data_IF_288952233142
#
_entry.id   IF_288952233142
#
_cell.length_a   1.000
_cell.length_b   1.000
_cell.length_c   1.000
_cell.angle_alpha   90.00
_cell.angle_beta   90.00
_cell.angle_gamma   90.00
#
_symmetry.space_group_name_H-M   'P 1'
#
loop_
_entity.id
_entity.type
_entity.pdbx_description
1 polymer ?
#
# COMPACT_ATOMS: atom_id res chain seq x y z
N UNK A 1 8.37 12.97 16.72
CA UNK A 1 9.05 11.30 15.92
C UNK A 1 9.13 11.66 14.45
N UNK A 2 10.05 12.18 13.50
CA UNK A 2 10.06 11.66 12.24
C UNK A 2 9.95 10.36 11.77
N UNK A 3 8.53 9.58 11.61
CA UNK A 3 9.57 8.27 11.02
C UNK A 3 10.13 8.15 10.05
N UNK A 4 11.09 7.21 10.16
CA UNK A 4 12.18 7.02 9.50
C UNK A 4 11.31 5.98 7.99
N UNK A 5 11.58 6.49 6.90
CA UNK A 5 11.23 6.49 5.71
C UNK A 5 11.16 4.58 5.53
N UNK A 6 11.92 4.34 6.28
CA UNK A 6 11.86 2.57 5.86
C UNK A 6 10.72 2.32 6.23
N UNK A 7 10.24 2.78 7.90
CA UNK A 7 9.21 2.43 8.71
C UNK A 7 7.77 2.92 7.51
N UNK A 8 7.80 3.87 7.58
CA UNK A 8 6.84 4.53 6.29
C UNK A 8 6.56 3.27 4.76
N UNK A 9 7.61 3.10 4.05
CA UNK A 9 7.29 1.94 3.42
C UNK A 9 7.01 0.57 3.70
N UNK A 10 7.51 -0.48 4.82
CA UNK A 10 6.77 -1.17 5.63
C UNK A 10 4.85 -0.96 5.82
N UNK A 11 5.19 0.12 6.18
CA UNK A 11 3.63 0.77 6.80
C UNK A 11 2.45 0.53 5.38
N UNK A 12 3.22 1.22 4.91
CA UNK A 12 2.64 1.48 3.36
C UNK A 12 2.27 -0.18 2.70
N UNK A 13 3.39 -1.05 3.03
CA UNK A 13 2.93 -2.59 2.61
C UNK A 13 1.99 -3.02 3.29
N UNK A 14 2.02 -2.87 4.06
CA UNK A 14 0.99 -3.51 5.11
C UNK A 14 -0.68 -3.11 4.71
N UNK A 15 -0.70 -1.73 4.85
CA UNK A 15 -2.14 -1.09 4.29
C UNK A 15 -2.24 -1.71 2.81
N UNK A 16 -1.41 -1.92 1.85
CA UNK A 16 -1.79 -2.39 0.83
C UNK A 16 -2.05 -3.75 0.76
N UNK A 17 -1.44 -4.49 1.34
CA UNK A 17 -1.78 -6.15 1.76
C UNK A 17 -3.15 -6.38 2.41
N UNK A 18 -3.46 -5.31 3.70
CA UNK A 18 -4.99 -5.56 4.39
C UNK A 18 -6.09 -4.87 3.19
N UNK A 19 -5.66 -3.82 2.49
CA UNK A 19 -6.63 -3.52 1.48
C UNK A 19 -7.02 -4.83 0.44
N UNK A 20 -6.13 -5.30 0.17
CA UNK A 20 -6.28 -6.35 -0.97
C UNK A 20 -7.27 -7.85 -0.03
N UNK A 21 -6.66 -7.92 1.27
CA UNK A 21 -7.42 -8.78 1.74
C UNK A 21 -8.88 -8.64 1.77
N UNK A 22 -9.12 -7.18 2.03
CA UNK A 22 -10.54 -6.59 1.92
C UNK A 22 -11.19 -6.58 0.92
N UNK A 23 -9.94 -6.84 -0.19
CA UNK A 23 -11.34 -6.44 -1.85
C UNK A 23 -11.27 -7.84 -2.00
N UNK A 24 -10.78 -9.06 -1.58
CA UNK A 24 -10.88 -10.45 -2.20
C UNK A 24 -11.77 -11.24 -1.04
N UNK A 25 -12.45 -10.52 -0.09
CA UNK A 25 -13.06 -10.64 1.10
C UNK A 25 -14.58 -9.81 0.07
N UNK A 26 -14.52 -8.64 -0.12
CA UNK A 26 -15.68 -8.45 -0.56
C UNK A 26 -16.27 -8.31 -1.47
N UNK A 27 -15.36 -8.72 -2.57
CA UNK A 27 -15.61 -9.76 -4.12
C UNK A 27 -16.01 -11.11 -3.57
N UNK A 28 -15.51 -12.06 -3.19
CA UNK A 28 -16.13 -12.73 -2.24
C UNK A 28 -17.40 -12.87 -2.22
N UNK A 29 -17.97 -11.86 -1.48
CA UNK A 29 -19.32 -11.83 -1.06
C UNK A 29 -20.34 -11.16 -1.76
N UNK A 30 -19.68 -11.03 -3.32
CA UNK A 30 -20.75 -10.24 -4.43
C UNK A 30 -21.02 -8.68 -3.95
N UNK A 31 -20.02 -8.06 -3.13
CA UNK A 31 -19.83 -6.85 -3.38
C UNK A 31 -18.55 -6.07 -4.63
N UNK A 32 -18.94 -6.09 -5.00
CA UNK A 32 -17.79 -5.72 -6.46
C UNK A 32 -17.69 -4.52 -6.11
N UNK A 33 -18.50 -3.14 -5.62
CA UNK A 33 -18.17 -2.27 -5.71
C UNK A 33 -17.37 -1.99 -4.58
N UNK A 34 -17.66 -2.37 -3.53
CA UNK A 34 -16.45 -2.35 -2.45
C UNK A 34 -15.53 -2.93 -2.66
N UNK A 35 -15.22 -3.94 -3.29
CA UNK A 35 -14.17 -4.61 -3.55
C UNK A 35 -13.12 -3.77 -4.53
N UNK A 36 -13.70 -3.44 -5.66
CA UNK A 36 -13.10 -2.68 -7.00
C UNK A 36 -12.32 -0.94 -6.16
N UNK A 37 -12.75 -0.76 -5.06
CA UNK A 37 -12.66 0.43 -4.36
C UNK A 37 -11.34 0.34 -3.07
N UNK A 38 -11.62 -0.84 -2.41
CA UNK A 38 -10.51 -1.67 -2.24
C UNK A 38 -9.27 -1.70 -2.39
N UNK A 39 -9.25 -2.47 -3.85
CA UNK A 39 -8.25 -2.82 -5.04
C UNK A 39 -7.64 -1.44 -5.33
N UNK A 40 -8.37 -0.59 -5.28
CA UNK A 40 -7.80 0.87 -5.48
C UNK A 40 -7.04 1.18 -4.74
N UNK A 41 -7.84 1.60 -3.47
CA UNK A 41 -6.50 2.22 -2.18
C UNK A 41 -5.18 1.05 -2.10
N UNK A 42 -5.35 0.08 -2.42
CA UNK A 42 -4.21 -0.75 -2.20
C UNK A 42 -3.05 -0.77 -3.23
N UNK A 43 -4.04 -0.35 -4.46
CA UNK A 43 -2.71 0.10 -5.47
C UNK A 43 -2.04 1.45 -4.88
N UNK A 44 -2.99 2.02 -4.84
CA UNK A 44 -2.25 3.91 -4.26
C UNK A 44 -1.66 3.32 -2.85
N UNK A 45 -1.67 2.83 -2.05
CA UNK A 45 -0.76 2.13 -0.97
C UNK A 45 0.37 2.06 -1.32
N UNK A 46 0.08 0.96 -2.63
CA UNK A 46 1.27 0.19 -3.01
C UNK A 46 2.61 0.99 -4.13
N UNK A 47 1.60 2.16 -4.66
CA UNK A 47 2.40 3.09 -5.42
C UNK A 47 3.18 4.77 -4.51
N UNK A 48 2.66 4.35 -4.09
CA UNK A 48 3.45 5.67 -2.22
C UNK A 48 4.50 4.67 -1.73
N UNK A 49 4.54 3.54 -1.75
CA UNK A 49 5.82 2.52 -1.20
C UNK A 49 6.61 2.39 -1.75
N UNK A 50 6.49 1.87 -3.37
CA UNK A 50 7.07 2.21 -4.20
C UNK A 50 8.21 3.50 -4.44
N UNK A 51 7.48 4.73 -4.41
CA UNK A 51 8.03 6.30 -4.43
C UNK A 51 9.00 6.66 -2.75
N UNK A 52 8.53 5.77 -2.08
CA UNK A 52 9.34 5.85 -0.73
C UNK A 52 10.48 5.01 -0.84
N UNK A 53 10.53 3.89 -1.48
CA UNK A 53 11.35 3.00 -1.62
C UNK A 53 12.89 3.69 -2.56
N UNK A 54 12.03 4.00 -3.43
CA UNK A 54 13.33 5.24 -4.64
C UNK A 54 13.58 6.15 -4.31
N UNK A 55 13.11 6.45 -3.15
CA UNK A 55 13.68 7.95 -2.57
C UNK A 55 14.78 7.43 -1.23
N UNK A 56 14.86 5.95 -0.65
CA UNK A 56 15.75 5.45 0.23
C UNK A 56 16.60 5.31 -0.90
N UNK A 57 16.54 4.45 -1.66
CA UNK A 57 17.61 4.01 -2.57
C UNK A 57 18.25 5.06 -3.02
N UNK A 58 17.86 6.61 -3.47
CA UNK A 58 18.54 7.71 -3.89
C UNK A 58 19.35 8.06 -2.74
N UNK A 59 18.58 8.36 -1.17
CA UNK A 59 19.55 8.69 0.09
C UNK A 59 20.63 7.49 0.26
N UNK A 60 20.77 6.44 0.23
CA UNK A 60 21.59 5.24 0.39
C UNK A 60 22.78 5.71 -0.57
N UNK A 61 22.23 6.15 -2.06
CA UNK A 61 23.58 6.07 -2.74
C UNK A 61 23.96 7.29 -3.08
N UNK A 62 24.01 8.62 -1.90
CA UNK A 62 24.92 9.39 -1.88
C UNK A 62 25.76 9.30 -0.49
#
# INVERSE_FOLDING_TARGET
>A
MTQSTHNRVAELHNLAAHAHEAAAVAHGKGDHLSAHELSKQAQEHSAEAHRHSEKLLEEVRK
#
